data_IF_156980048591
#
_entry.id   IF_156980048591
#
_cell.length_a   1.000
_cell.length_b   1.000
_cell.length_c   1.000
_cell.angle_alpha   90.00
_cell.angle_beta   90.00
_cell.angle_gamma   90.00
#
_symmetry.space_group_name_H-M   'P 1'
#
loop_
_entity.id
_entity.type
_entity.pdbx_description
1 polymer ?
#
# COMPACT_ATOMS: atom_id res chain seq x y z
N UNK A 1 -0.37 -3.67 -28.38
CA UNK A 1 -0.26 -3.39 -27.32
C UNK A 1 0.86 -2.67 -27.07
N UNK A 2 1.29 -1.43 -26.72
CA UNK A 2 2.31 -0.82 -26.82
C UNK A 2 3.13 -1.12 -25.72
N UNK A 3 4.00 -1.97 -25.63
CA UNK A 3 4.92 -2.22 -24.47
C UNK A 3 5.51 -1.28 -24.17
N UNK A 4 5.58 -0.85 -23.04
CA UNK A 4 6.75 0.42 -22.31
C UNK A 4 7.27 -0.46 -22.13
N UNK A 5 8.88 0.60 -22.23
CA UNK A 5 10.33 0.03 -21.92
C UNK A 5 10.06 -0.24 -20.59
N UNK A 6 11.42 -1.28 -20.59
CA UNK A 6 11.63 -1.87 -18.75
C UNK A 6 11.81 -0.94 -18.29
N UNK A 7 12.14 0.72 -17.76
CA UNK A 7 13.25 1.46 -17.72
C UNK A 7 11.26 2.09 -17.20
N UNK A 8 10.54 2.64 -17.95
CA UNK A 8 9.33 3.10 -17.62
C UNK A 8 8.76 2.37 -16.66
N UNK A 9 8.37 0.85 -16.45
CA UNK A 9 8.36 0.12 -15.44
C UNK A 9 8.69 0.15 -14.33
N UNK A 10 9.95 0.38 -14.52
CA UNK A 10 10.56 0.24 -12.90
C UNK A 10 10.61 1.53 -12.31
N UNK A 11 10.07 3.10 -13.18
CA UNK A 11 9.61 3.88 -12.52
C UNK A 11 8.31 4.28 -11.69
N UNK A 12 7.82 3.45 -12.61
CA UNK A 12 6.11 2.96 -12.29
C UNK A 12 6.13 2.27 -11.09
N UNK A 13 7.15 1.42 -10.67
CA UNK A 13 6.85 0.43 -9.90
C UNK A 13 7.68 1.20 -8.33
N UNK A 14 8.48 2.26 -8.58
CA UNK A 14 9.46 3.20 -7.35
C UNK A 14 7.99 4.28 -7.20
N UNK A 15 7.40 4.26 -8.25
CA UNK A 15 6.09 5.33 -7.80
C UNK A 15 5.18 4.76 -7.27
N UNK A 16 4.96 3.34 -6.92
CA UNK A 16 4.33 2.59 -5.88
C UNK A 16 5.12 2.26 -4.65
N UNK A 17 6.05 2.22 -4.65
CA UNK A 17 7.47 2.25 -3.41
C UNK A 17 7.00 3.75 -2.71
N UNK A 18 6.97 5.00 -3.51
CA UNK A 18 6.68 6.32 -3.05
C UNK A 18 5.45 6.08 -2.33
N UNK A 19 3.80 5.83 -2.88
CA UNK A 19 2.56 5.58 -2.15
C UNK A 19 2.63 4.66 -1.20
N UNK A 20 3.66 3.56 -0.74
CA UNK A 20 3.53 2.93 0.62
C UNK A 20 4.58 3.51 1.47
N UNK A 21 5.59 4.13 0.72
CA UNK A 21 6.11 5.15 1.83
C UNK A 21 5.27 6.22 2.51
N UNK A 22 4.16 6.77 1.52
CA UNK A 22 3.62 8.03 2.00
C UNK A 22 2.41 7.44 3.23
N UNK A 23 1.71 6.02 2.75
CA UNK A 23 0.78 5.33 3.55
C UNK A 23 1.49 5.58 4.66
N UNK A 24 2.53 4.80 4.67
CA UNK A 24 3.42 4.12 5.97
C UNK A 24 3.50 5.44 7.51
N UNK A 25 4.21 6.71 6.39
CA UNK A 25 4.35 7.84 7.20
C UNK A 25 3.13 8.13 7.71
N UNK A 26 2.47 8.41 7.37
CA UNK A 26 0.83 8.97 7.52
C UNK A 26 0.56 7.94 8.76
N UNK A 27 0.61 6.37 8.36
CA UNK A 27 0.54 5.53 9.45
C UNK A 27 0.84 5.82 10.92
N UNK A 28 2.20 6.26 11.11
CA UNK A 28 2.80 6.46 11.84
C UNK A 28 2.57 7.74 12.56
N UNK A 29 2.75 8.76 11.86
CA UNK A 29 2.07 10.37 12.31
C UNK A 29 0.71 10.71 12.39
N UNK A 30 -0.48 10.27 12.59
CA UNK A 30 -1.28 10.05 12.25
C UNK A 30 -2.51 9.23 13.07
N UNK A 31 -1.95 8.31 14.27
CA UNK A 31 -2.75 7.19 14.57
C UNK A 31 -4.30 7.45 14.46
N UNK A 32 -4.69 8.71 15.15
CA UNK A 32 -6.18 9.07 15.08
C UNK A 32 -6.98 8.67 14.06
N UNK A 33 -6.23 9.08 13.01
CA UNK A 33 -6.50 9.03 11.54
C UNK A 33 -7.02 8.02 10.73
N UNK A 34 -5.94 7.23 11.21
CA UNK A 34 -5.52 5.50 10.66
C UNK A 34 -6.26 4.70 11.36
N UNK A 35 -6.21 4.94 12.49
CA UNK A 35 -7.80 4.47 13.54
C UNK A 35 -9.40 4.13 13.26
N UNK A 36 -9.45 5.91 12.45
CA UNK A 36 -10.52 6.09 12.37
C UNK A 36 -10.94 5.47 10.65
N UNK A 37 -10.37 5.65 10.26
CA UNK A 37 -10.62 5.30 8.71
C UNK A 37 -10.79 3.49 8.86
N UNK A 38 -10.08 2.45 9.80
CA UNK A 38 -10.73 1.29 9.39
C UNK A 38 -12.08 1.00 10.36
N UNK A 39 -12.42 2.68 10.84
CA UNK A 39 -13.18 1.71 11.94
C UNK A 39 -13.36 1.32 13.34
N UNK A 40 -11.68 1.34 13.57
CA UNK A 40 -11.82 1.64 15.10
C UNK A 40 -12.16 2.78 16.07
N UNK A 41 -13.12 2.15 16.32
CA UNK A 41 -14.19 3.42 17.21
C UNK A 41 -13.40 3.05 18.56
N UNK A 42 -13.01 4.17 19.45
CA UNK A 42 -12.65 3.94 20.77
C UNK A 42 -13.79 3.69 21.94
N UNK A 43 -13.96 2.72 21.91
CA UNK A 43 -14.64 2.42 23.21
C UNK A 43 -14.19 2.61 24.68
N UNK A 44 -14.38 3.68 25.32
CA UNK A 44 -13.64 4.10 26.33
C UNK A 44 -12.27 4.48 26.12
N UNK A 45 -12.21 5.75 27.00
CA UNK A 45 -11.23 7.49 26.99
C UNK A 45 -9.61 7.36 27.23
N UNK A 46 -9.31 5.57 27.49
CA UNK A 46 -7.91 5.38 27.91
C UNK A 46 -7.50 4.18 26.93
N UNK A 47 -8.27 2.75 26.74
CA UNK A 47 -8.09 1.88 26.09
C UNK A 47 -7.96 2.28 24.66
N UNK A 48 -8.19 3.32 24.03
CA UNK A 48 -8.80 4.00 22.69
C UNK A 48 -6.88 4.59 22.59
N UNK A 49 -6.31 4.99 23.11
CA UNK A 49 -4.90 5.55 22.66
C UNK A 49 -4.08 4.83 22.16
N UNK A 50 -3.84 3.86 23.16
CA UNK A 50 -3.15 2.30 23.27
C UNK A 50 -3.29 1.21 21.80
N UNK A 51 -4.52 1.10 21.67
CA UNK A 51 -4.79 0.60 20.32
C UNK A 51 -4.65 1.46 19.26
N UNK A 52 -5.23 2.94 19.29
CA UNK A 52 -4.95 3.66 17.77
C UNK A 52 -3.61 3.48 17.64
N UNK A 53 -3.02 3.96 18.76
CA UNK A 53 -1.07 3.49 18.33
C UNK A 53 -0.33 2.24 17.85
N UNK A 54 -1.14 1.23 18.83
CA UNK A 54 -0.60 -0.40 18.30
C UNK A 54 -1.41 -0.60 16.68
N UNK A 55 -2.47 0.01 16.18
CA UNK A 55 -2.78 0.16 14.78
C UNK A 55 -1.67 0.96 13.86
N UNK A 56 -1.24 2.28 14.19
CA UNK A 56 -0.37 3.35 13.65
C UNK A 56 0.78 2.53 13.67
N UNK A 57 1.57 1.53 14.48
CA UNK A 57 2.63 1.00 14.38
C UNK A 57 2.59 0.08 13.50
N UNK A 58 1.46 -0.96 13.53
CA UNK A 58 1.54 -1.93 12.78
C UNK A 58 1.15 -1.72 11.26
N UNK A 59 0.46 -0.39 10.99
CA UNK A 59 -0.31 -0.15 9.80
C UNK A 59 1.21 0.23 9.03
N UNK A 60 1.63 1.57 9.38
CA UNK A 60 2.93 2.27 9.67
C UNK A 60 3.91 1.61 9.21
N UNK A 61 4.51 0.31 10.00
CA UNK A 61 5.70 -0.58 9.56
C UNK A 61 5.60 -1.24 8.42
N UNK A 62 4.42 -1.65 8.76
CA UNK A 62 4.23 -2.66 7.28
C UNK A 62 4.09 -1.72 5.77
N UNK A 63 3.25 -0.90 6.00
CA UNK A 63 3.64 0.51 4.72
C UNK A 63 4.91 0.34 4.17
N UNK A 64 5.62 0.71 5.14
CA UNK A 64 7.46 0.89 5.50
C UNK A 64 8.26 0.30 4.95
N UNK A 65 7.76 -0.79 5.14
CA UNK A 65 8.45 -2.70 4.88
C UNK A 65 8.31 -2.40 3.54
N UNK A 66 7.33 -2.31 2.97
CA UNK A 66 6.71 -2.62 1.68
C UNK A 66 7.22 -1.71 0.66
N UNK A 67 7.24 -0.37 1.33
CA UNK A 67 8.40 0.30 0.55
C UNK A 67 9.98 0.40 0.38
N UNK A 68 10.32 0.29 1.20
CA UNK A 68 11.63 -0.30 1.58
C UNK A 68 12.18 -1.32 0.30
N UNK A 69 11.66 -2.21 0.20
CA UNK A 69 11.65 -3.43 -0.45
C UNK A 69 11.43 -3.18 -2.00
N UNK A 70 10.19 -2.70 -2.23
CA UNK A 70 10.07 -1.96 -3.44
C UNK A 70 11.43 -0.95 -3.59
N UNK A 71 11.53 -0.51 -3.17
CA UNK A 71 12.99 0.72 -3.69
C UNK A 71 14.35 -0.17 -3.72
N UNK A 72 14.58 -0.58 -2.66
CA UNK A 72 15.97 -1.82 -2.91
C UNK A 72 15.42 -2.69 -4.25
N UNK A 73 14.56 -3.69 -4.81
CA UNK A 73 13.90 -3.91 -6.19
C UNK A 73 14.48 -3.36 -7.08
N UNK A 74 13.49 -2.17 -7.16
CA UNK A 74 13.77 -0.96 -7.94
C UNK A 74 15.15 -0.20 -8.45
N UNK A 75 15.93 -0.44 -6.82
CA UNK A 75 17.12 0.30 -7.40
C UNK A 75 18.13 -0.90 -7.93
N UNK A 76 17.55 -1.92 -7.58
CA UNK A 76 18.62 -3.18 -8.38
C UNK A 76 18.11 -4.00 -10.18
N UNK A 77 16.85 -2.75 -10.11
CA UNK A 77 16.80 -3.02 -11.82
C UNK A 77 15.89 -5.06 -11.82
N UNK A 78 15.31 -4.90 -10.29
CA UNK A 78 14.55 -6.42 -10.18
C UNK A 78 13.05 -6.46 -10.63
N UNK A 79 12.83 -5.88 -11.78
CA UNK A 79 11.47 -5.71 -12.41
C UNK A 79 10.31 -6.81 -11.93
N UNK A 80 10.66 -7.79 -12.18
CA UNK A 80 9.98 -9.02 -12.05
C UNK A 80 9.66 -9.47 -10.35
N UNK A 81 10.63 -9.16 -9.87
CA UNK A 81 10.14 -9.09 -8.08
C UNK A 81 9.47 -8.31 -7.76
N UNK A 82 9.56 -7.04 -8.07
CA UNK A 82 9.09 -5.69 -7.75
C UNK A 82 7.51 -6.26 -8.17
N UNK A 83 7.35 -6.71 -9.14
CA UNK A 83 6.16 -6.62 -9.78
C UNK A 83 5.39 -7.87 -9.27
N UNK A 84 5.93 -9.13 -8.69
CA UNK A 84 5.68 -10.17 -7.82
C UNK A 84 5.14 -9.68 -6.10
N UNK A 85 6.30 -8.61 -5.70
CA UNK A 85 5.69 -8.16 -4.60
C UNK A 85 4.35 -7.13 -4.61
N UNK A 86 4.49 -6.11 -5.82
CA UNK A 86 3.12 -5.49 -5.86
C UNK A 86 2.12 -6.12 -5.99
N UNK A 87 1.97 -7.09 -6.68
CA UNK A 87 0.71 -7.89 -7.06
C UNK A 87 0.54 -9.09 -5.51
N UNK A 88 1.73 -9.68 -4.60
CA UNK A 88 1.01 -9.72 -3.69
C UNK A 88 0.72 -8.83 -2.44
N UNK A 89 0.82 -7.74 -2.55
CA UNK A 89 0.23 -6.35 -1.58
C UNK A 89 -1.39 -6.09 -2.26
N UNK A 90 -1.76 -6.71 -3.31
CA UNK A 90 -3.12 -6.73 -3.45
C UNK A 90 -3.74 -7.67 -2.53
N UNK A 91 -3.31 -8.08 -1.98
CA UNK A 91 -4.16 -9.10 -0.70
C UNK A 91 -4.31 -7.92 0.75
N UNK A 92 -3.21 -7.16 0.59
CA UNK A 92 -3.07 -6.16 1.99
C UNK A 92 -4.52 -5.30 1.49
N UNK A 93 -4.08 -4.99 0.09
CA UNK A 93 -5.04 -3.95 -0.35
C UNK A 93 -6.45 -4.12 -0.24
N UNK A 94 -6.80 -5.58 -0.32
CA UNK A 94 -8.34 -6.33 -0.58
C UNK A 94 -8.86 -6.25 1.12
N UNK A 95 -8.10 -6.81 1.99
CA UNK A 95 -8.21 -6.80 3.41
C UNK A 95 -8.31 -5.15 4.01
N UNK A 96 -7.71 -4.50 3.88
CA UNK A 96 -7.88 -2.61 4.15
C UNK A 96 -9.35 -2.35 3.23
N UNK A 97 -9.65 -2.70 1.94
CA UNK A 97 -10.56 -2.11 1.56
C UNK A 97 -12.16 -2.69 2.09
N UNK A 98 -11.92 -4.18 2.43
CA UNK A 98 -12.91 -4.58 3.52
C UNK A 98 -13.05 -3.76 4.54
N UNK A 99 -12.23 -3.39 5.76
CA UNK A 99 -12.18 -3.04 7.08
C UNK A 99 -12.88 -1.34 6.14
N UNK A 100 -12.10 -1.09 5.63
CA UNK A 100 -12.56 0.03 5.48
C UNK A 100 -14.31 0.66 4.60
N UNK A 101 -14.94 -0.50 4.45
CA UNK A 101 -15.73 -1.02 3.51
C UNK A 101 -17.69 -1.31 4.55
N UNK A 102 -16.68 -2.05 5.42
CA UNK A 102 -17.77 -2.15 6.73
C UNK A 102 -17.25 -1.08 7.75
N UNK A 103 -16.49 -0.13 7.58
CA UNK A 103 -16.77 0.90 8.37
C UNK A 103 -17.65 1.92 7.89
N UNK A 104 -18.53 1.82 7.10
CA UNK A 104 -19.26 2.54 6.07
C UNK A 104 -18.66 3.81 5.24
N UNK A 105 -17.82 3.81 5.37
CA UNK A 105 -16.63 4.71 4.58
C UNK A 105 -16.50 4.81 2.92
N UNK A 106 -17.32 4.81 2.21
CA UNK A 106 -17.49 4.62 1.06
C UNK A 106 -17.06 5.24 0.09
N UNK A 107 -16.07 6.46 0.10
CA UNK A 107 -15.51 7.25 -0.40
C UNK A 107 -14.29 6.71 -0.59
N UNK A 108 -13.55 6.18 0.63
CA UNK A 108 -12.61 6.05 0.79
C UNK A 108 -12.13 4.63 0.34
N UNK A 109 -13.23 3.75 0.23
CA UNK A 109 -13.74 2.42 -0.33
C UNK A 109 -13.23 2.26 -1.89
N UNK A 110 -13.91 3.42 -2.58
CA UNK A 110 -13.77 3.59 -3.71
C UNK A 110 -12.14 4.00 -4.06
N UNK A 111 -11.87 5.11 -3.82
CA UNK A 111 -10.47 5.35 -3.86
C UNK A 111 -9.22 4.59 -3.52
N UNK A 112 -9.57 3.44 -2.66
CA UNK A 112 -8.77 2.53 -2.56
C UNK A 112 -8.69 1.67 -3.52
N UNK A 113 -10.03 1.08 -4.18
CA UNK A 113 -10.14 -0.10 -4.78
C UNK A 113 -9.58 0.29 -5.95
N UNK A 114 -9.50 1.99 -6.41
CA UNK A 114 -9.32 2.26 -7.67
C UNK A 114 -7.49 1.96 -7.77
N UNK A 115 -7.04 2.95 -6.36
CA UNK A 115 -5.60 2.46 -6.42
C UNK A 115 -4.95 1.22 -6.40
N UNK A 116 -5.73 0.23 -5.42
CA UNK A 116 -5.07 -1.35 -5.92
C UNK A 116 -5.13 -1.49 -7.41
N UNK A 117 -6.53 -1.39 -8.16
CA UNK A 117 -6.55 -1.42 -9.49
C UNK A 117 -5.42 -1.06 -10.49
N UNK A 118 -5.20 0.27 -10.25
CA UNK A 118 -3.82 0.72 -10.78
C UNK A 118 -2.43 -0.04 -10.04
N UNK A 119 -2.17 -0.10 -9.06
CA UNK A 119 -1.11 -0.95 -8.67
C UNK A 119 -0.68 -1.95 -9.09
N UNK A 120 -1.99 -2.91 -9.37
CA UNK A 120 -2.29 -4.50 -9.74
C UNK A 120 -2.17 -4.17 -11.27
N UNK A 121 -2.47 -3.22 -12.17
CA UNK A 121 -1.97 -2.79 -13.52
C UNK A 121 -0.32 -2.80 -13.54
N UNK A 122 -0.20 -2.00 -13.09
CA UNK A 122 1.93 -2.03 -12.24
C UNK A 122 2.35 -3.38 -12.19
N UNK A 123 2.04 -3.71 -11.40
CA UNK A 123 2.26 -4.91 -10.83
C UNK A 123 2.62 -6.26 -11.85
N UNK A 124 1.48 -6.17 -12.25
CA UNK A 124 1.40 -7.62 -13.74
C UNK A 124 2.00 -6.72 -14.79
N UNK A 125 2.15 -5.80 -14.91
CA UNK A 125 3.19 -5.23 -16.29
C UNK A 125 4.72 -5.04 -15.98
N UNK A 126 4.88 -5.25 -14.75
CA UNK A 126 6.60 -5.40 -14.19
C UNK A 126 6.91 -6.85 -14.16
N UNK A 127 5.25 -7.76 -13.68
CA UNK A 127 6.06 -9.22 -14.08
C UNK A 127 6.12 -9.32 -15.05
N UNK A 128 4.93 -8.91 -16.56
CA UNK A 128 5.13 -9.28 -17.81
C UNK A 128 6.66 -8.76 -18.09
N UNK A 129 6.77 -7.62 -18.10
CA UNK A 129 8.67 -7.03 -18.33
C UNK A 129 9.44 -7.06 -17.67
N UNK A 130 10.17 -8.39 -17.64
CA UNK A 130 11.46 -8.34 -17.18
C UNK A 130 12.73 -7.72 -17.85
N UNK A 131 13.26 -7.05 -17.26
CA UNK A 131 14.74 -6.63 -17.49
C UNK A 131 15.85 -7.95 -18.08
N UNK A 132 16.09 -7.83 -19.02
CA UNK A 132 16.88 -9.14 -19.59
C UNK A 132 18.21 -8.55 -19.58
#
# INVERSE_FOLDING_TARGET
MASFSPSTWNTLGLGVAAGWATLGLIGFFQPARSAELFGVIPSEKDSSKETNRAMALILGSRDFSIATALFVLGRAGRNEEMGTLILSTLVICGADIYLVWKAKRYAETITFTVGAAIWGAIGLGLWASPLK
#
